data_IF_549601244052
#
_entry.id   IF_549601244052
#
_cell.length_a   1.000
_cell.length_b   1.000
_cell.length_c   1.000
_cell.angle_alpha   90.00
_cell.angle_beta   90.00
_cell.angle_gamma   90.00
#
_symmetry.space_group_name_H-M   'P 1'
#
loop_
_entity.id
_entity.type
_entity.pdbx_description
1 polymer ?
#
# COMPACT_ATOMS: atom_id res chain seq x y z
N UNK A 1 7.29 13.18 -39.13
CA UNK A 1 7.86 14.32 -38.28
C UNK A 1 6.77 14.56 -37.65
N UNK A 2 6.09 13.55 -36.24
CA UNK A 2 4.92 14.22 -36.02
C UNK A 2 5.05 14.99 -34.80
N UNK A 3 4.75 15.65 -35.03
CA UNK A 3 4.54 16.91 -33.48
C UNK A 3 3.50 16.31 -32.16
N UNK A 4 4.28 15.60 -31.73
CA UNK A 4 3.86 14.52 -30.41
C UNK A 4 3.60 16.08 -29.49
N UNK A 5 2.04 16.60 -29.58
CA UNK A 5 1.50 17.59 -28.60
C UNK A 5 1.37 16.66 -27.54
N UNK A 6 2.40 16.99 -26.85
CA UNK A 6 2.39 16.60 -25.17
C UNK A 6 1.15 17.55 -24.71
N UNK A 7 -0.35 17.09 -24.07
CA UNK A 7 -1.20 17.77 -23.69
C UNK A 7 -0.52 18.17 -22.59
N UNK A 8 -0.17 19.03 -21.61
CA UNK A 8 0.40 19.76 -20.50
C UNK A 8 -0.34 19.84 -19.56
N UNK A 9 -0.44 18.94 -18.41
CA UNK A 9 -1.50 19.60 -17.54
C UNK A 9 -1.36 20.44 -16.57
N UNK A 10 -2.25 21.04 -16.32
CA UNK A 10 -1.64 22.74 -15.70
C UNK A 10 -1.97 22.66 -14.09
N UNK A 11 -0.50 21.78 -13.97
CA UNK A 11 -0.43 21.51 -12.28
C UNK A 11 -0.62 22.67 -11.07
N UNK A 12 -0.35 23.77 -11.61
CA UNK A 12 -0.70 24.99 -10.86
C UNK A 12 -1.71 25.62 -10.40
N UNK A 13 -2.57 25.16 -11.89
CA UNK A 13 -3.74 25.97 -11.94
C UNK A 13 -5.21 24.84 -11.10
N UNK A 14 -4.10 23.25 -11.59
CA UNK A 14 -5.39 22.20 -10.54
C UNK A 14 -5.13 22.66 -9.25
N UNK A 15 -3.78 22.78 -8.80
CA UNK A 15 -3.36 22.84 -7.20
C UNK A 15 -4.47 23.87 -6.67
N UNK A 16 -4.44 25.12 -7.05
CA UNK A 16 -4.76 26.13 -6.78
C UNK A 16 -6.84 25.93 -6.50
N UNK A 17 -7.21 25.59 -7.67
CA UNK A 17 -8.64 25.33 -8.06
C UNK A 17 -8.88 24.56 -7.00
N UNK A 18 -8.32 23.42 -7.03
CA UNK A 18 -8.55 22.08 -5.99
C UNK A 18 -8.75 22.51 -4.45
N UNK A 19 -7.73 23.16 -4.18
CA UNK A 19 -7.63 24.15 -2.84
C UNK A 19 -8.48 24.68 -2.47
N UNK A 20 -8.96 25.43 -3.58
CA UNK A 20 -10.29 26.28 -3.36
C UNK A 20 -11.65 25.63 -2.95
N UNK A 21 -11.80 24.59 -3.72
CA UNK A 21 -12.72 23.70 -3.83
C UNK A 21 -12.85 22.63 -2.78
N UNK A 22 -11.89 22.10 -2.25
CA UNK A 22 -11.69 21.38 -1.00
C UNK A 22 -12.04 22.45 0.20
N UNK A 23 -11.62 23.55 0.36
CA UNK A 23 -11.97 24.59 1.90
C UNK A 23 -13.25 24.65 1.39
N UNK A 24 -13.93 25.21 0.30
CA UNK A 24 -15.01 25.44 -0.05
C UNK A 24 -16.25 24.21 0.71
N UNK A 25 -15.81 23.02 0.04
CA UNK A 25 -16.04 21.97 0.25
C UNK A 25 -16.64 21.36 2.23
N UNK A 26 -15.20 21.92 2.82
CA UNK A 26 -15.46 21.62 3.97
C UNK A 26 -15.75 22.23 4.77
N UNK A 27 -16.02 23.74 4.33
CA UNK A 27 -16.69 24.67 5.00
C UNK A 27 -18.00 24.28 4.93
N UNK A 28 -18.61 23.64 3.67
CA UNK A 28 -19.76 22.99 3.80
C UNK A 28 -20.54 22.01 4.55
N UNK A 29 -19.25 21.27 4.64
CA UNK A 29 -19.59 19.66 5.50
C UNK A 29 -19.61 20.32 6.76
N UNK A 30 -18.85 21.38 7.61
CA UNK A 30 -18.70 22.14 9.09
C UNK A 30 -20.50 22.77 9.16
N UNK A 31 -20.60 23.31 8.22
CA UNK A 31 -21.98 24.31 8.03
C UNK A 31 -23.19 23.18 8.33
N UNK A 32 -22.88 21.93 7.93
CA UNK A 32 -23.91 20.72 7.80
C UNK A 32 -23.85 20.19 9.11
N UNK A 33 -22.70 19.76 9.76
CA UNK A 33 -22.26 19.19 11.07
C UNK A 33 -22.93 19.92 12.63
N UNK A 34 -23.37 21.69 12.13
CA UNK A 34 -23.64 22.37 12.93
C UNK A 34 -23.11 22.87 14.58
N UNK A 35 -23.19 22.07 15.50
CA UNK A 35 -22.50 22.28 16.19
C UNK A 35 -21.38 21.36 17.13
N UNK A 36 -20.81 20.58 16.23
CA UNK A 36 -20.00 19.69 16.30
C UNK A 36 -19.02 19.93 16.09
N UNK A 37 -17.66 19.58 16.54
CA UNK A 37 -16.24 19.67 16.63
C UNK A 37 -15.68 19.33 16.05
N UNK A 38 -15.16 19.82 14.77
CA UNK A 38 -14.33 19.34 13.41
C UNK A 38 -12.78 18.52 14.50
N UNK A 39 -11.94 17.50 13.84
CA UNK A 39 -10.64 17.50 14.12
C UNK A 39 -10.04 16.95 13.23
N UNK A 40 -10.35 16.27 11.86
CA UNK A 40 -10.00 15.81 11.17
C UNK A 40 -10.54 16.18 9.55
N UNK A 41 -9.66 16.18 8.28
CA UNK A 41 -10.50 16.12 6.88
C UNK A 41 -9.30 15.05 6.23
N UNK A 42 -10.00 14.21 5.50
CA UNK A 42 -9.14 13.33 4.66
C UNK A 42 -9.97 13.41 3.46
N UNK A 43 -8.40 13.48 2.76
CA UNK A 43 -8.56 12.78 1.54
C UNK A 43 -8.24 11.60 1.06
N UNK A 44 -9.29 10.56 0.64
CA UNK A 44 -9.42 9.17 0.80
C UNK A 44 -9.38 8.61 -0.35
N UNK A 45 -9.88 7.38 -0.45
CA UNK A 45 -10.32 6.60 -1.99
C UNK A 45 -9.35 6.83 -2.94
N UNK A 46 -8.11 6.68 -2.75
CA UNK A 46 -7.17 7.07 -3.76
C UNK A 46 -7.08 6.24 -4.73
N UNK A 47 -7.34 6.37 -6.20
CA UNK A 47 -7.77 5.21 -7.24
C UNK A 47 -6.85 5.60 -8.68
N UNK A 48 -6.37 4.42 -9.20
CA UNK A 48 -5.11 4.53 -9.88
C UNK A 48 -5.05 3.31 -10.67
N UNK A 49 -5.18 3.43 -12.04
CA UNK A 49 -4.48 2.37 -12.57
C UNK A 49 -3.24 2.59 -13.34
N UNK A 50 -2.32 1.63 -13.46
CA UNK A 50 -1.00 1.69 -14.13
C UNK A 50 -1.36 1.74 -15.78
N UNK A 51 -0.83 3.21 -15.96
CA UNK A 51 -1.03 3.34 -17.74
C UNK A 51 -2.20 4.00 -18.18
N UNK A 52 -3.43 3.47 -16.84
CA UNK A 52 -4.91 4.08 -17.27
C UNK A 52 -5.30 5.32 -16.42
N UNK A 53 -6.47 5.44 -15.86
CA UNK A 53 -6.74 6.34 -15.10
C UNK A 53 -6.54 7.09 -13.77
N UNK A 54 -6.48 8.49 -13.31
CA UNK A 54 -6.17 8.59 -11.73
C UNK A 54 -7.35 9.38 -11.49
N UNK A 55 -8.10 8.80 -10.31
CA UNK A 55 -8.96 9.58 -10.26
C UNK A 55 -9.00 10.35 -9.05
N UNK A 56 -9.67 11.70 -8.77
CA UNK A 56 -9.62 12.45 -7.71
C UNK A 56 -9.75 11.79 -6.44
N UNK A 57 -9.48 12.03 -5.06
CA UNK A 57 -9.55 11.35 -3.56
C UNK A 57 -10.98 11.91 -3.10
N UNK A 58 -11.96 11.23 -2.46
CA UNK A 58 -12.80 11.82 -1.95
C UNK A 58 -12.47 12.49 -0.71
N UNK A 59 -13.20 13.56 -0.43
CA UNK A 59 -13.42 14.52 1.02
C UNK A 59 -14.43 14.15 1.96
N UNK A 60 -13.36 13.37 2.82
CA UNK A 60 -14.07 13.55 4.11
C UNK A 60 -13.65 14.31 5.35
N UNK A 61 -15.19 14.21 6.25
CA UNK A 61 -14.96 15.07 7.86
C UNK A 61 -15.47 14.47 8.96
N UNK A 62 -14.37 14.50 9.68
CA UNK A 62 -14.58 13.83 11.05
C UNK A 62 -14.65 14.75 12.29
N UNK A 63 -15.78 14.81 12.69
CA UNK A 63 -15.88 15.22 14.36
C UNK A 63 -16.08 14.39 15.28
N UNK A 64 -15.69 15.44 16.85
CA UNK A 64 -15.63 14.52 18.15
C UNK A 64 -16.85 13.91 17.97
N UNK A 65 -17.94 13.87 17.74
CA UNK A 65 -19.18 13.62 17.95
C UNK A 65 -19.79 12.63 16.86
N UNK A 66 -18.98 12.38 15.69
CA UNK A 66 -20.10 11.98 14.62
C UNK A 66 -19.31 10.44 14.71
N UNK A 67 -18.18 10.17 15.69
CA UNK A 67 -17.51 9.03 15.30
C UNK A 67 -17.45 8.30 17.27
N UNK A 68 -18.33 7.42 17.10
CA UNK A 68 -18.41 6.49 18.72
C UNK A 68 -17.23 5.65 18.78
N UNK A 69 -16.63 4.86 17.96
CA UNK A 69 -15.82 3.62 17.90
C UNK A 69 -14.45 4.11 17.85
N UNK A 70 -13.61 4.10 18.90
CA UNK A 70 -12.09 4.18 18.76
C UNK A 70 -11.32 3.93 17.38
N UNK A 71 -11.77 2.76 17.47
CA UNK A 71 -11.01 1.94 16.11
C UNK A 71 -11.32 2.87 14.47
N UNK A 72 -12.54 3.88 14.70
CA UNK A 72 -13.10 4.27 13.57
C UNK A 72 -12.62 5.84 13.33
N UNK A 73 -11.76 6.58 14.31
CA UNK A 73 -11.61 7.42 14.94
C UNK A 73 -10.52 8.02 13.11
N UNK A 74 -10.15 7.15 12.92
CA UNK A 74 -8.81 7.75 11.54
C UNK A 74 -9.02 6.88 10.12
N UNK A 75 -11.11 6.30 10.19
CA UNK A 75 -11.23 5.44 9.25
C UNK A 75 -12.08 6.30 8.19
N UNK A 76 -12.05 7.13 7.52
CA UNK A 76 -12.88 8.22 6.26
C UNK A 76 -14.22 7.51 6.06
N UNK A 77 -14.18 5.77 5.59
CA UNK A 77 -15.21 5.51 4.96
C UNK A 77 -15.85 5.48 6.33
N UNK A 78 -15.81 5.12 7.51
CA UNK A 78 -16.75 5.28 8.58
C UNK A 78 -17.26 6.13 9.08
N UNK A 79 -16.72 7.78 8.49
CA UNK A 79 -17.48 8.78 8.93
C UNK A 79 -18.55 9.62 8.31
N UNK A 80 -19.48 9.88 9.17
CA UNK A 80 -20.38 10.29 8.73
C UNK A 80 -20.95 11.48 7.83
N UNK A 81 -19.83 12.63 7.64
CA UNK A 81 -19.71 13.68 6.68
C UNK A 81 -18.57 13.34 5.20
N UNK A 82 -19.03 12.49 4.38
CA UNK A 82 -18.02 11.36 3.61
C UNK A 82 -19.32 12.14 2.02
N UNK A 83 -18.15 11.31 1.28
CA UNK A 83 -19.28 11.32 -0.35
C UNK A 83 -18.97 12.78 -0.76
N UNK A 84 -18.11 13.95 -0.52
CA UNK A 84 -18.32 14.84 -1.53
C UNK A 84 -18.05 14.52 -3.11
N UNK A 85 -18.49 14.48 -3.87
CA UNK A 85 -17.63 13.82 -5.35
C UNK A 85 -17.90 15.57 -6.04
N UNK A 86 -16.43 15.34 -6.17
CA UNK A 86 -15.92 16.95 -7.01
C UNK A 86 -17.00 17.37 -7.89
N UNK A 87 -18.18 16.64 -8.50
CA UNK A 87 -19.20 17.10 -9.32
C UNK A 87 -19.67 17.89 -9.58
N UNK A 88 -19.58 18.84 -10.31
CA UNK A 88 -19.70 20.44 -11.10
C UNK A 88 -18.84 21.34 -10.80
N UNK A 89 -17.36 21.05 -10.01
CA UNK A 89 -16.32 21.96 -10.40
C UNK A 89 -16.15 22.27 -11.57
N UNK A 90 -16.10 23.66 -12.39
CA UNK A 90 -16.37 24.30 -13.72
C UNK A 90 -15.13 23.93 -14.57
N UNK A 91 -13.94 23.43 -14.18
CA UNK A 91 -12.52 23.30 -14.43
C UNK A 91 -12.41 21.35 -14.85
N UNK A 92 -13.24 20.63 -14.09
CA UNK A 92 -13.64 19.02 -14.74
C UNK A 92 -12.23 18.39 -14.38
N UNK A 93 -11.78 18.73 -13.45
CA UNK A 93 -10.24 18.84 -13.15
C UNK A 93 -10.10 16.85 -13.19
N UNK A 94 -10.84 15.90 -12.73
CA UNK A 94 -10.61 14.40 -12.87
C UNK A 94 -10.62 14.09 -14.29
N UNK A 95 -11.52 14.45 -15.29
CA UNK A 95 -11.86 14.19 -16.21
C UNK A 95 -10.41 14.61 -17.24
N UNK A 96 -9.66 15.78 -17.07
CA UNK A 96 -8.29 16.28 -17.57
C UNK A 96 -7.48 15.47 -17.23
N UNK A 97 -7.44 15.27 -15.64
CA UNK A 97 -5.94 14.40 -15.45
C UNK A 97 -5.94 13.16 -15.79
N UNK A 98 -7.47 12.24 -15.72
CA UNK A 98 -7.92 10.88 -16.64
C UNK A 98 -6.93 11.29 -18.03
N UNK A 99 -7.61 11.88 -19.11
CA UNK A 99 -7.20 12.04 -20.32
C UNK A 99 -5.85 12.58 -20.37
N UNK A 100 -5.05 13.45 -19.58
CA UNK A 100 -3.39 13.57 -19.90
C UNK A 100 -2.74 11.93 -19.53
N UNK A 101 -3.39 11.13 -18.49
CA UNK A 101 -2.28 10.35 -18.20
C UNK A 101 -2.79 8.63 -18.85
N UNK A 102 -3.77 8.62 -19.70
CA UNK A 102 -4.01 7.51 -19.85
C UNK A 102 -3.53 7.44 -21.62
N UNK A 103 -3.16 6.03 -21.63
CA UNK A 103 -2.25 5.53 -22.56
C UNK A 103 -0.77 6.29 -22.46
N UNK A 104 -0.08 7.01 -21.20
CA UNK A 104 1.12 7.10 -21.61
C UNK A 104 1.96 5.86 -21.29
N UNK A 105 3.36 5.69 -21.65
CA UNK A 105 3.94 4.49 -21.19
C UNK A 105 4.38 4.37 -19.59
N UNK A 106 4.40 3.11 -19.54
CA UNK A 106 4.45 3.10 -17.66
C UNK A 106 5.49 4.12 -17.03
N UNK A 107 6.77 4.41 -17.38
CA UNK A 107 7.65 5.22 -16.68
C UNK A 107 6.70 6.41 -16.88
N UNK A 108 6.27 7.04 -17.38
CA UNK A 108 6.17 8.63 -17.80
C UNK A 108 4.66 8.42 -16.78
N UNK A 109 3.59 7.59 -17.11
CA UNK A 109 2.65 7.75 -16.01
C UNK A 109 2.74 7.20 -14.49
N UNK A 110 4.05 6.83 -14.11
CA UNK A 110 4.86 7.06 -13.23
C UNK A 110 5.04 8.11 -12.41
N UNK A 111 5.55 9.12 -13.11
CA UNK A 111 6.09 10.18 -12.98
C UNK A 111 4.95 11.31 -13.02
N UNK A 112 3.94 11.13 -13.51
CA UNK A 112 2.46 12.02 -13.57
C UNK A 112 2.13 11.38 -12.05
N UNK A 113 1.97 10.47 -11.82
CA UNK A 113 1.44 9.74 -10.56
C UNK A 113 2.29 10.65 -9.73
N UNK A 114 3.50 10.56 -9.33
CA UNK A 114 4.56 11.63 -8.45
C UNK A 114 4.41 12.86 -8.42
N UNK A 115 3.76 13.44 -9.82
CA UNK A 115 3.32 14.78 -9.75
C UNK A 115 2.14 14.77 -9.18
N UNK A 116 1.25 13.89 -9.21
CA UNK A 116 -0.43 14.24 -8.88
C UNK A 116 -0.44 13.99 -7.29
N UNK A 117 0.66 12.96 -6.59
CA UNK A 117 0.66 12.60 -5.27
C UNK A 117 1.36 14.03 -4.71
N UNK A 118 2.26 15.00 -5.00
CA UNK A 118 2.70 15.89 -4.88
C UNK A 118 2.02 17.07 -4.79
N UNK A 119 0.93 17.44 -5.65
CA UNK A 119 -0.24 18.32 -5.90
C UNK A 119 -0.96 18.16 -4.64
N UNK A 120 -1.62 16.44 -4.39
CA UNK A 120 -2.63 16.25 -3.59
C UNK A 120 -1.51 16.79 -2.14
N UNK A 121 -0.45 16.78 -1.94
CA UNK A 121 0.00 17.16 -0.57
C UNK A 121 -0.12 18.58 -0.53
N UNK A 122 -0.03 19.41 -1.40
CA UNK A 122 0.19 21.16 -1.77
C UNK A 122 -1.31 21.38 -1.27
N UNK A 123 -2.13 20.62 -1.74
CA UNK A 123 -3.90 20.74 -1.67
C UNK A 123 -4.04 20.63 -0.10
N UNK A 124 -3.97 19.31 0.29
CA UNK A 124 -4.40 19.27 1.74
C UNK A 124 -3.83 20.11 2.78
N UNK A 125 -1.99 20.29 2.77
CA UNK A 125 -1.93 21.70 3.16
C UNK A 125 -2.18 23.04 3.37
N UNK A 126 -2.86 23.40 1.57
CA UNK A 126 -2.88 24.90 1.85
C UNK A 126 -5.00 25.03 1.96
N UNK A 127 -5.23 23.77 2.05
CA UNK A 127 -7.15 23.78 2.69
C UNK A 127 -6.89 23.45 4.12
N UNK A 128 -5.79 22.79 4.87
CA UNK A 128 -5.68 23.40 6.08
C UNK A 128 -5.23 24.81 6.97
N UNK A 129 -4.27 25.25 6.20
CA UNK A 129 -3.87 26.44 6.51
C UNK A 129 -5.31 27.73 6.21
N UNK A 130 -6.28 27.39 4.88
CA UNK A 130 -7.14 28.43 4.52
C UNK A 130 -8.12 28.18 6.13
N UNK A 131 -8.60 26.81 6.31
CA UNK A 131 -9.63 26.75 7.05
C UNK A 131 -9.40 26.98 8.19
N UNK A 132 -8.01 26.47 9.23
CA UNK A 132 -7.67 27.24 10.19
C UNK A 132 -7.85 28.79 10.08
N UNK A 133 -7.01 29.52 9.04
CA UNK A 133 -7.09 30.69 9.38
C UNK A 133 -8.54 31.37 9.09
N UNK A 134 -9.54 31.14 8.81
CA UNK A 134 -10.62 31.80 8.86
C UNK A 134 -11.71 31.05 10.40
N UNK A 135 -11.08 30.09 10.67
CA UNK A 135 -11.98 29.71 12.03
C UNK A 135 -12.97 28.61 11.84
N UNK A 136 -12.65 27.86 10.96
CA UNK A 136 -13.45 26.97 10.09
C UNK A 136 -13.24 25.39 11.31
N UNK A 137 -11.58 25.55 10.84
CA UNK A 137 -11.15 24.31 11.69
C UNK A 137 -10.27 24.71 12.50
N UNK A 138 -10.52 24.10 13.91
CA UNK A 138 -9.09 24.43 15.30
C UNK A 138 -7.72 24.15 14.42
N UNK A 139 -6.99 24.88 15.65
CA UNK A 139 -5.45 24.77 15.06
C UNK A 139 -4.94 23.37 15.39
N UNK A 140 -5.66 23.01 15.87
CA UNK A 140 -5.22 21.11 15.79
C UNK A 140 -5.59 20.22 15.14
N UNK A 141 -6.87 20.70 14.45
CA UNK A 141 -7.49 19.66 13.19
C UNK A 141 -6.35 19.29 12.35
N UNK A 142 -6.49 18.10 11.65
CA UNK A 142 -5.42 17.69 10.82
C UNK A 142 -6.34 17.78 9.64
N UNK A 143 -5.59 17.65 8.47
CA UNK A 143 -5.95 17.34 6.97
C UNK A 143 -4.90 16.61 6.06
N UNK A 144 -5.31 15.40 5.79
CA UNK A 144 -4.45 14.05 5.77
C UNK A 144 -4.46 13.67 4.32
N UNK A 145 -3.41 12.94 3.80
CA UNK A 145 -4.55 11.91 2.95
C UNK A 145 -4.51 10.23 2.79
N UNK A 146 -5.50 10.01 2.75
CA UNK A 146 -5.54 8.45 3.08
C UNK A 146 -5.19 7.54 1.74
N UNK A 147 -4.05 6.81 1.80
CA UNK A 147 -3.82 5.77 0.72
C UNK A 147 -3.89 4.77 1.54
N UNK A 148 -3.63 3.65 0.33
CA UNK A 148 -3.85 2.38 0.22
C UNK A 148 -2.40 1.94 1.32
N UNK A 149 -1.17 2.49 0.51
CA UNK A 149 0.09 2.38 1.49
C UNK A 149 0.90 3.23 2.59
N UNK A 150 -0.04 3.91 2.95
CA UNK A 150 0.15 5.30 3.81
C UNK A 150 0.99 6.29 3.74
N UNK A 151 1.65 6.11 2.28
CA UNK A 151 3.04 7.17 1.98
C UNK A 151 2.48 8.11 2.20
N UNK A 152 1.42 8.86 1.59
CA UNK A 152 0.77 10.01 1.52
C UNK A 152 0.29 10.49 2.81
N UNK A 153 -0.54 9.49 3.76
CA UNK A 153 -0.44 9.89 5.19
C UNK A 153 0.73 10.48 5.67
N UNK A 154 1.30 9.13 5.87
CA UNK A 154 2.35 10.01 6.69
C UNK A 154 3.22 11.00 6.13
N UNK A 155 3.37 10.98 4.80
CA UNK A 155 3.97 12.57 4.40
C UNK A 155 3.01 13.50 4.47
N UNK A 156 1.97 13.62 4.73
CA UNK A 156 0.76 14.63 4.92
C UNK A 156 0.80 15.73 6.19
N UNK A 157 1.09 15.04 7.19
CA UNK A 157 1.31 15.34 8.84
C UNK A 157 2.68 15.59 9.29
N UNK A 158 2.78 16.23 10.44
CA UNK A 158 3.97 16.83 10.95
C UNK A 158 4.22 15.73 11.91
N UNK A 159 5.66 15.42 12.27
CA UNK A 159 6.06 14.14 13.04
C UNK A 159 5.60 14.53 14.52
N UNK A 160 4.84 15.33 15.34
CA UNK A 160 4.06 15.36 16.04
C UNK A 160 2.61 14.99 16.34
N UNK A 161 2.24 15.28 14.81
CA UNK A 161 0.58 14.83 14.62
C UNK A 161 0.33 13.28 14.44
N UNK A 162 1.53 12.55 13.57
CA UNK A 162 1.92 11.47 13.10
C UNK A 162 1.77 10.72 14.84
N UNK A 163 2.56 10.80 15.71
CA UNK A 163 3.10 10.30 16.84
C UNK A 163 1.81 10.33 17.92
N UNK A 164 0.99 11.88 17.41
CA UNK A 164 -0.06 11.77 18.47
C UNK A 164 -1.32 10.75 17.57
N UNK A 165 -2.07 10.80 16.41
CA UNK A 165 -2.99 10.33 15.69
C UNK A 165 -2.42 9.30 15.35
N UNK A 166 -1.13 8.74 14.94
CA UNK A 166 -0.86 7.98 14.10
C UNK A 166 0.19 6.86 14.77
N UNK A 167 0.44 6.40 16.09
CA UNK A 167 1.48 5.91 16.70
C UNK A 167 2.30 4.36 16.19
N UNK A 168 1.33 3.72 15.29
CA UNK A 168 2.01 2.86 14.87
C UNK A 168 2.50 3.00 13.44
N UNK A 169 2.67 3.92 12.44
CA UNK A 169 3.49 4.06 11.32
C UNK A 169 5.03 4.78 11.80
N UNK A 170 4.87 4.97 13.39
CA UNK A 170 6.22 5.66 14.04
C UNK A 170 6.98 4.37 14.86
N UNK A 171 6.13 3.73 14.99
CA UNK A 171 6.65 2.18 15.37
C UNK A 171 6.76 1.72 14.51
N UNK A 172 6.53 1.25 13.43
CA UNK A 172 7.07 0.41 12.34
C UNK A 172 8.03 1.42 11.69
N UNK A 173 8.18 2.29 11.29
CA UNK A 173 9.83 3.18 10.79
C UNK A 173 10.84 2.86 12.25
N UNK A 174 10.21 3.16 13.31
CA UNK A 174 11.58 2.46 14.39
C UNK A 174 11.93 1.39 14.54
N UNK A 175 10.77 0.43 14.10
CA UNK A 175 11.22 -1.08 14.28
C UNK A 175 11.94 -1.42 12.62
N UNK A 176 11.76 -0.90 12.25
CA UNK A 176 12.04 -0.99 10.64
C UNK A 176 13.80 -0.53 10.89
N UNK A 177 14.07 0.97 11.55
CA UNK A 177 15.34 1.02 11.28
C UNK A 177 16.41 0.75 12.22
N UNK A 178 15.44 -0.45 13.12
CA UNK A 178 16.39 -1.23 13.79
C UNK A 178 16.74 -2.30 13.88
N UNK A 179 16.05 -3.05 12.81
CA UNK A 179 15.87 -4.42 11.71
C UNK A 179 17.10 -4.19 11.14
N UNK A 180 17.19 -2.70 10.25
CA UNK A 180 18.09 -2.79 9.46
C UNK A 180 19.76 -2.52 10.03
N UNK A 181 19.40 -2.16 11.17
CA UNK A 181 20.98 -1.83 11.90
C UNK A 181 21.34 -3.09 12.40
N UNK A 182 20.81 -4.30 12.28
CA UNK A 182 21.36 -5.46 12.79
C UNK A 182 21.78 -6.06 12.29
N UNK A 183 23.22 -6.74 12.47
CA UNK A 183 23.63 -7.94 11.47
C UNK A 183 23.12 -8.93 11.04
N UNK A 184 23.58 -9.14 9.89
CA UNK A 184 22.44 -10.02 8.54
C UNK A 184 21.74 -11.17 9.44
N UNK A 185 22.69 -11.93 9.61
CA UNK A 185 21.92 -12.91 10.37
C UNK A 185 20.92 -13.16 11.51
N UNK A 186 20.72 -12.05 12.91
CA UNK A 186 20.34 -11.84 13.08
C UNK A 186 18.88 -10.92 12.78
N UNK A 187 19.06 -10.02 11.55
CA UNK A 187 17.92 -9.19 11.25
C UNK A 187 16.94 -10.34 10.46
N UNK A 188 17.64 -11.92 9.27
CA UNK A 188 16.42 -12.47 8.72
C UNK A 188 15.96 -13.14 9.92
N UNK A 189 16.43 -13.43 11.25
CA UNK A 189 15.63 -14.08 11.84
C UNK A 189 14.29 -13.15 12.91
N UNK A 190 14.62 -12.22 12.85
CA UNK A 190 13.80 -11.57 13.37
C UNK A 190 12.68 -11.39 12.22
N UNK A 191 13.02 -10.41 10.95
CA UNK A 191 12.21 -10.94 9.80
C UNK A 191 11.64 -12.04 9.11
N UNK A 192 11.91 -13.31 9.77
CA UNK A 192 11.72 -14.11 9.62
C UNK A 192 10.19 -14.49 10.78
N UNK A 193 10.39 -13.83 11.51
CA UNK A 193 8.81 -14.13 12.58
C UNK A 193 8.19 -13.18 12.35
N UNK A 194 8.41 -11.99 12.18
CA UNK A 194 7.62 -10.92 11.48
C UNK A 194 6.85 -11.45 10.44
N UNK A 195 7.07 -12.55 9.32
CA UNK A 195 7.00 -11.94 8.31
C UNK A 195 5.75 -13.98 8.53
N UNK A 196 5.88 -14.45 9.67
CA UNK A 196 5.34 -15.55 10.25
C UNK A 196 6.07 -17.48 9.54
N UNK A 197 7.07 -16.80 9.11
CA UNK A 197 7.95 -18.26 8.86
C UNK A 197 9.01 -18.55 9.71
N UNK A 198 8.29 -18.43 11.06
CA UNK A 198 9.14 -18.84 12.42
C UNK A 198 8.31 -18.14 13.54
N UNK A 199 7.81 -18.92 14.48
CA UNK A 199 7.16 -18.41 15.71
C UNK A 199 8.13 -17.36 16.15
N UNK A 200 7.50 -16.45 16.76
CA UNK A 200 7.60 -15.08 17.61
C UNK A 200 6.97 -14.27 17.68
N UNK A 201 7.12 -13.20 18.34
CA UNK A 201 6.04 -11.74 18.61
C UNK A 201 5.61 -10.81 17.10
N UNK A 202 4.42 -10.77 17.38
CA UNK A 202 3.41 -9.72 16.34
C UNK A 202 4.45 -8.54 16.33
N UNK A 203 5.41 -8.17 15.53
CA UNK A 203 6.19 -7.28 15.90
C UNK A 203 5.92 -5.80 15.40
N UNK A 204 5.88 -4.29 15.20
CA UNK A 204 5.39 -3.27 14.83
C UNK A 204 5.59 -3.33 13.22
N UNK A 205 6.92 -3.47 12.83
CA UNK A 205 7.05 -3.87 11.03
C UNK A 205 5.97 -3.96 10.16
N UNK A 206 5.09 -5.08 10.56
CA UNK A 206 4.10 -5.81 9.85
C UNK A 206 4.72 -7.00 9.31
N UNK A 207 3.63 -7.92 8.99
CA UNK A 207 4.20 -8.82 7.81
C UNK A 207 4.72 -8.52 6.35
N UNK A 208 4.08 -7.97 5.75
CA UNK A 208 4.62 -7.23 4.22
C UNK A 208 5.79 -6.72 4.29
N UNK A 209 5.81 -5.81 4.55
CA UNK A 209 7.11 -5.08 4.64
C UNK A 209 8.44 -6.23 5.25
N UNK A 210 8.10 -7.01 6.45
CA UNK A 210 9.38 -8.40 6.95
C UNK A 210 9.28 -9.02 5.85
N UNK A 211 8.59 -9.25 4.86
CA UNK A 211 8.82 -9.94 3.70
C UNK A 211 9.50 -9.49 2.48
N UNK A 212 9.18 -7.86 2.45
CA UNK A 212 10.09 -7.27 1.33
C UNK A 212 11.37 -7.43 1.54
N UNK A 213 11.60 -6.80 2.97
CA UNK A 213 12.91 -6.88 3.92
C UNK A 213 13.99 -8.02 3.51
N UNK A 214 13.14 -9.56 3.39
CA UNK A 214 13.57 -10.64 3.01
C UNK A 214 14.13 -10.40 1.85
N UNK A 215 13.05 -10.29 0.77
CA UNK A 215 13.81 -10.17 -0.15
C UNK A 215 15.07 -9.73 -0.54
N UNK A 216 14.82 -8.51 -0.38
CA UNK A 216 16.24 -7.71 -0.31
C UNK A 216 17.65 -8.30 0.46
N UNK A 217 17.34 -9.04 1.37
CA UNK A 217 18.33 -10.01 2.08
C UNK A 217 18.51 -11.08 1.26
N UNK A 218 18.29 -11.21 -0.25
CA UNK A 218 18.15 -12.63 -1.26
C UNK A 218 18.82 -13.61 -0.73
N UNK A 219 19.89 -14.12 -0.70
CA UNK A 219 20.79 -15.52 -0.67
C UNK A 219 20.31 -15.71 1.05
N UNK A 220 20.61 -14.51 1.70
CA UNK A 220 20.36 -14.51 3.42
C UNK A 220 19.25 -15.64 4.26
N UNK A 221 18.39 -14.65 3.84
CA UNK A 221 16.57 -15.42 3.86
C UNK A 221 16.30 -16.76 3.14
N UNK A 222 17.27 -17.49 2.39
CA UNK A 222 16.96 -18.97 1.94
C UNK A 222 16.83 -19.88 2.80
N UNK A 223 17.40 -19.51 3.79
CA UNK A 223 18.02 -21.17 5.09
C UNK A 223 16.24 -20.74 5.78
N UNK A 224 15.61 -19.67 6.30
CA UNK A 224 14.55 -19.50 6.85
C UNK A 224 13.33 -20.10 6.50
N UNK A 225 13.61 -19.78 4.87
CA UNK A 225 12.49 -20.19 3.70
C UNK A 225 12.27 -21.49 3.80
N UNK A 226 13.44 -22.68 3.63
CA UNK A 226 13.68 -23.67 3.40
C UNK A 226 13.17 -24.11 4.64
N UNK A 227 13.76 -23.82 6.01
CA UNK A 227 12.88 -24.03 7.11
C UNK A 227 11.84 -24.23 7.70
N UNK A 228 10.89 -22.92 6.76
CA UNK A 228 9.50 -22.81 6.97
C UNK A 228 9.06 -24.13 6.12
N UNK A 229 9.30 -24.56 5.77
CA UNK A 229 8.73 -25.42 4.82
C UNK A 229 8.85 -26.87 5.33
N UNK A 230 9.18 -26.94 6.58
CA UNK A 230 9.63 -28.43 7.42
C UNK A 230 7.81 -28.35 8.36
N UNK A 231 7.03 -26.97 8.35
CA UNK A 231 5.40 -27.40 8.89
C UNK A 231 4.82 -26.86 7.72
N UNK A 232 3.26 -27.73 7.86
CA UNK A 232 2.50 -27.27 7.31
C UNK A 232 1.84 -25.85 7.14
N UNK A 233 1.66 -25.17 8.73
CA UNK A 233 1.14 -24.14 8.53
C UNK A 233 2.15 -23.02 8.09
N UNK A 234 3.20 -23.15 7.97
CA UNK A 234 4.53 -22.43 7.38
C UNK A 234 4.49 -22.59 5.39
N UNK A 235 5.12 -23.54 6.00
CA UNK A 235 5.34 -24.17 4.23
C UNK A 235 4.69 -23.32 3.03
N UNK A 236 3.33 -22.78 3.34
CA UNK A 236 2.76 -21.91 2.02
C UNK A 236 3.82 -20.82 2.08
N UNK A 237 3.67 -20.04 2.73
CA UNK A 237 4.95 -19.07 2.88
C UNK A 237 6.37 -19.09 2.66
N UNK A 238 6.93 -19.91 2.85
CA UNK A 238 8.27 -19.94 2.68
C UNK A 238 8.12 -20.52 1.16
N UNK A 239 7.09 -21.62 0.29
CA UNK A 239 7.08 -21.52 -0.80
C UNK A 239 6.78 -20.28 -1.37
N UNK A 240 6.26 -19.32 -1.29
CA UNK A 240 6.04 -18.43 -1.84
C UNK A 240 7.45 -17.53 -1.66
N UNK A 241 8.20 -16.91 -0.72
CA UNK A 241 9.07 -16.56 -0.44
C UNK A 241 10.24 -16.92 -1.51
N UNK A 242 10.55 -18.72 -1.55
CA UNK A 242 11.81 -19.03 -2.22
C UNK A 242 10.86 -18.78 -3.98
N UNK A 243 9.92 -19.06 -4.19
CA UNK A 243 9.08 -18.52 -5.66
C UNK A 243 9.82 -17.12 -5.86
N UNK A 244 9.55 -16.20 -5.09
CA UNK A 244 9.91 -14.78 -5.29
C UNK A 244 11.30 -14.40 -5.25
N UNK A 245 12.24 -14.98 -4.05
CA UNK A 245 13.48 -15.02 -4.07
C UNK A 245 14.39 -15.70 -5.12
N UNK A 246 13.88 -16.27 -6.41
CA UNK A 246 14.32 -16.92 -7.14
C UNK A 246 15.77 -17.65 -7.55
N UNK A 247 16.07 -17.94 -6.33
CA UNK A 247 17.25 -18.81 -6.34
C UNK A 247 17.09 -20.32 -6.12
N UNK A 248 17.58 -20.81 -7.60
CA UNK A 248 17.46 -22.30 -7.80
C UNK A 248 18.82 -22.87 -7.38
N UNK A 249 18.88 -23.10 -6.10
CA UNK A 249 19.91 -24.05 -5.52
C UNK A 249 19.56 -25.45 -5.71
N UNK A 250 20.64 -26.55 -5.42
CA UNK A 250 20.09 -27.88 -5.50
C UNK A 250 19.16 -27.80 -3.90
N UNK A 251 19.87 -27.52 -2.98
CA UNK A 251 19.56 -27.23 -1.67
C UNK A 251 18.16 -27.20 -1.29
N UNK A 252 17.19 -25.85 -2.37
CA UNK A 252 16.58 -25.78 -2.49
C UNK A 252 15.51 -26.23 -3.06
N UNK A 253 16.11 -26.70 -4.61
CA UNK A 253 15.18 -27.59 -5.08
C UNK A 253 14.59 -28.63 -4.14
N UNK A 254 16.10 -29.80 -3.77
CA UNK A 254 15.54 -31.19 -2.69
C UNK A 254 14.52 -30.30 -1.50
N UNK A 255 14.57 -29.76 -1.11
CA UNK A 255 13.60 -28.76 0.43
C UNK A 255 11.94 -29.27 -0.35
N UNK A 256 12.07 -28.39 -1.44
CA UNK A 256 10.62 -28.21 -2.29
C UNK A 256 9.98 -28.95 -2.71
N UNK A 257 10.86 -30.35 -3.04
CA UNK A 257 10.15 -31.81 -3.58
C UNK A 257 10.27 -32.67 -2.85
N UNK A 258 10.87 -32.52 -1.33
CA UNK A 258 10.45 -33.33 0.11
C UNK A 258 9.25 -32.67 0.59
N UNK A 259 8.63 -31.27 0.51
CA UNK A 259 7.63 -30.53 1.02
C UNK A 259 6.05 -30.30 -0.04
N UNK A 260 6.20 -31.09 -1.53
CA UNK A 260 5.65 -31.69 -2.31
C UNK A 260 4.05 -32.29 -1.92
N UNK A 261 4.55 -33.19 -1.10
CA UNK A 261 3.45 -33.94 -0.43
C UNK A 261 2.43 -33.66 0.65
N UNK A 262 2.63 -32.21 1.76
CA UNK A 262 2.07 -31.80 2.35
C UNK A 262 0.95 -30.98 1.49
N UNK A 263 -0.68 -31.82 2.64
CA UNK A 263 -2.02 -31.24 2.40
C UNK A 263 -2.33 -29.56 2.27
N UNK A 264 -3.22 -29.33 1.59
CA UNK A 264 -3.30 -27.99 1.54
C UNK A 264 -3.19 -26.78 0.90
N UNK A 265 -2.73 -25.24 1.41
CA UNK A 265 -2.28 -24.01 0.53
C UNK A 265 -1.10 -24.56 0.57
N UNK A 266 -0.24 -25.03 1.21
CA UNK A 266 1.10 -25.64 0.85
C UNK A 266 1.57 -26.40 -0.12
N UNK A 267 0.53 -26.98 -0.83
CA UNK A 267 1.07 -27.93 -2.10
C UNK A 267 0.87 -26.69 -3.01
N UNK A 268 -0.37 -25.93 -3.30
CA UNK A 268 -0.01 -24.84 -4.42
C UNK A 268 1.29 -24.40 -4.20
N UNK A 269 1.69 -23.93 -3.61
CA UNK A 269 2.50 -22.57 -3.24
C UNK A 269 3.62 -23.64 -3.48
N UNK A 270 4.05 -24.39 -3.24
CA UNK A 270 5.56 -25.40 -3.20
C UNK A 270 5.27 -26.10 -4.62
N UNK A 271 4.07 -26.25 -6.02
CA UNK A 271 4.19 -26.59 -6.75
C UNK A 271 4.08 -25.64 -7.57
N UNK A 272 4.08 -23.94 -7.52
CA UNK A 272 4.55 -22.82 -7.98
C UNK A 272 5.70 -22.42 -7.94
N UNK A 273 5.95 -22.99 -6.58
CA UNK A 273 7.61 -22.65 -6.13
C UNK A 273 8.67 -23.02 -7.29
N UNK A 274 8.48 -24.30 -7.65
CA UNK A 274 8.86 -25.73 -8.00
C UNK A 274 8.87 -25.27 -9.55
N UNK A 275 7.76 -24.78 -10.12
CA UNK A 275 7.25 -23.84 -11.25
C UNK A 275 8.33 -22.76 -12.24
N UNK A 276 8.38 -22.26 -10.93
CA UNK A 276 9.04 -20.73 -10.99
C UNK A 276 10.81 -20.72 -11.27
N UNK A 277 10.93 -22.04 -10.40
CA UNK A 277 12.64 -22.27 -10.54
C UNK A 277 12.64 -23.66 -11.77
N UNK A 278 11.88 -23.98 -12.16
CA UNK A 278 12.55 -24.49 -13.77
C UNK A 278 12.12 -25.73 -13.94
N UNK A 279 11.42 -26.49 -12.59
CA UNK A 279 10.95 -28.10 -12.75
C UNK A 279 9.16 -28.13 -12.65
N UNK A 280 8.40 -26.95 -13.70
CA UNK A 280 7.27 -26.57 -13.75
C UNK A 280 6.62 -28.53 -14.62
N UNK A 281 7.30 -28.67 -15.59
CA UNK A 281 6.79 -29.97 -16.61
C UNK A 281 7.44 -31.37 -15.30
N UNK A 282 8.31 -31.52 -14.52
CA UNK A 282 8.32 -32.37 -13.80
C UNK A 282 7.36 -32.73 -12.64
N UNK A 283 6.65 -31.51 -12.31
CA UNK A 283 5.87 -31.25 -11.23
C UNK A 283 3.86 -31.86 -12.04
N UNK A 284 4.50 -31.37 -12.98
CA UNK A 284 2.79 -31.76 -13.76
C UNK A 284 3.04 -32.99 -14.47
N UNK A 285 4.19 -33.88 -14.57
CA UNK A 285 4.19 -35.44 -14.70
C UNK A 285 3.90 -36.03 -13.76
N UNK A 286 3.25 -35.34 -12.32
CA UNK A 286 3.34 -36.07 -11.06
C UNK A 286 1.88 -36.89 -10.70
N UNK A 287 1.55 -38.10 -11.58
CA UNK A 287 0.16 -38.38 -11.10
C UNK A 287 -0.19 -38.45 -9.27
N UNK A 288 0.50 -38.36 -8.79
CA UNK A 288 0.09 -38.28 -6.69
C UNK A 288 0.13 -36.93 -6.34
N UNK A 289 0.48 -35.77 -6.95
CA UNK A 289 -0.04 -34.74 -6.69
C UNK A 289 -1.51 -34.04 -7.29
N UNK A 290 -1.93 -33.49 -6.61
CA UNK A 290 -3.23 -32.88 -6.84
C UNK A 290 -3.86 -32.45 -8.50
N UNK A 291 -4.64 -32.49 -8.38
CA UNK A 291 -4.47 -31.94 -10.81
C UNK A 291 -4.35 -30.10 -10.05
N UNK A 292 -4.53 -29.91 -8.89
CA UNK A 292 -4.61 -28.00 -8.73
C UNK A 292 -3.51 -27.63 -8.93
N UNK A 293 -2.44 -28.58 -7.98
CA UNK A 293 -1.26 -28.04 -7.90
C UNK A 293 -0.49 -28.76 -9.08
N UNK A 294 -0.65 -29.50 -9.62
CA UNK A 294 0.11 -29.84 -11.23
C UNK A 294 -0.20 -28.45 -11.76
N UNK A 295 -1.50 -28.05 -11.99
CA UNK A 295 -1.61 -26.90 -12.93
C UNK A 295 -1.21 -25.51 -12.04
N UNK A 296 -0.59 -25.98 -10.64
CA UNK A 296 -0.51 -24.01 -10.72
C UNK A 296 1.62 -24.35 -10.93
N UNK A 297 1.63 -25.09 -10.95
CA UNK A 297 3.33 -25.50 -11.41
C UNK A 297 3.66 -24.80 -12.83
N UNK A 298 2.41 -24.58 -13.66
CA UNK A 298 2.70 -24.29 -15.24
C UNK A 298 1.90 -23.04 -15.53
N UNK A 299 1.25 -22.59 -14.34
CA UNK A 299 0.46 -21.41 -14.99
C UNK A 299 0.93 -20.38 -13.83
N UNK A 300 2.07 -20.83 -13.04
CA UNK A 300 2.92 -19.64 -12.24
C UNK A 300 3.28 -18.99 -13.44
N UNK A 301 3.25 -17.36 -13.29
CA UNK A 301 3.21 -16.63 -14.22
C UNK A 301 5.14 -16.46 -15.50
N UNK A 302 5.03 -17.06 -16.33
CA UNK A 302 6.21 -16.96 -17.17
C UNK A 302 6.88 -16.11 -17.09
N UNK A 303 7.71 -16.21 -16.97
CA UNK A 303 9.57 -14.81 -16.75
C UNK A 303 9.25 -13.73 -17.39
#
# INVERSE_FOLDING_TARGET
MAILVRVAFEWDAFETELTLAAANAVRAMVEAAGSETPYAVAFSEFYAETTGVIYLPNLALATEESVEEPDCRFSPPDWEHQDYEWGDTDSQWGERLSTAVTGLPRAQWEQEWDRFAQAMLNVAARTRTALVADGTLPDDAVVYLDDEDADLLVRSLTADELRRHFPEYVAATQAERDVLAMPVEQRVAVLAAAAGLAPGPVGALGRERATELLLDAGAAAVPVAVAALAHPETAWTGGKLLADLNIATPEVMDALWAALPLQGNAHDWVATALGRLGAGLEVLARHDVPAGSRAAAVAAPYR
#
